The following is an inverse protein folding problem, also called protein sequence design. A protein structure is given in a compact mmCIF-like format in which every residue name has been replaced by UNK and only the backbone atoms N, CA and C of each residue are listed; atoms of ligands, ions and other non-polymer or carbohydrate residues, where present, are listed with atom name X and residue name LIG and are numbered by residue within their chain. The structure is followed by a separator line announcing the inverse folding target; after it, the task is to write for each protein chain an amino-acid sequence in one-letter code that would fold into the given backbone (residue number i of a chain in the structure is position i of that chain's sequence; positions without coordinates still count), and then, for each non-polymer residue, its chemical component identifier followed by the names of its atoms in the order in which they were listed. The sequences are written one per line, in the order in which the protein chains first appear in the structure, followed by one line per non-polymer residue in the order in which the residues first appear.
data_IF_849462750959
#
_entry.id   IF_849462750959
#
_cell.length_a   1.000
_cell.length_b   1.000
_cell.length_c   1.000
_cell.angle_alpha   90.00
_cell.angle_beta   90.00
_cell.angle_gamma   90.00
#
_symmetry.space_group_name_H-M   'P 1'
#
loop_
_entity.id
_entity.type
_entity.pdbx_description
1 polymer ?
#
# COMPACT_ATOMS: atom_id res chain seq x y z
N UNK A 1 2.53 -10.46 -0.25
CA UNK A 1 1.74 -8.93 -0.13
C UNK A 1 2.04 -7.84 -1.45
N UNK A 2 0.58 -7.61 -1.53
CA UNK A 2 0.54 -6.48 -2.22
C UNK A 2 0.90 -5.12 -2.21
N UNK A 3 1.56 -4.04 -2.11
CA UNK A 3 1.19 -2.64 -1.94
C UNK A 3 0.61 -1.46 -2.82
N UNK A 4 -0.47 -1.18 -2.73
CA UNK A 4 -1.05 -0.29 -3.43
C UNK A 4 -1.16 1.38 -2.69
N UNK A 5 -0.71 1.65 -3.63
CA UNK A 5 -0.55 3.41 -3.62
C UNK A 5 -2.18 3.69 -4.55
N UNK A 6 -3.20 4.96 -4.27
CA UNK A 6 -4.00 5.57 -4.31
C UNK A 6 -3.85 7.37 -3.95
N UNK A 7 -5.43 7.84 -4.65
CA UNK A 7 -5.51 9.19 -3.99
C UNK A 7 -6.35 8.95 -2.58
N UNK A 8 -6.35 10.22 -2.36
CA UNK A 8 -6.97 10.15 -0.89
C UNK A 8 -7.95 11.21 -0.83
N UNK A 9 -9.40 11.36 -0.19
CA UNK A 9 -10.32 12.36 -0.38
C UNK A 9 -9.85 13.04 0.61
N UNK A 10 -9.40 12.94 1.83
CA UNK A 10 -9.10 13.89 3.53
C UNK A 10 -7.56 13.87 3.64
N UNK A 11 -7.01 13.92 3.13
CA UNK A 11 -5.43 15.08 3.48
C UNK A 11 -5.15 15.45 4.70
N UNK A 12 -6.31 16.35 5.20
CA UNK A 12 -6.03 17.07 6.59
C UNK A 12 -4.85 17.63 5.90
N UNK A 13 -3.77 17.78 7.40
CA UNK A 13 -2.50 18.61 7.01
C UNK A 13 -1.23 17.90 6.47
N UNK A 14 -2.05 16.74 6.04
CA UNK A 14 -0.94 15.71 5.43
C UNK A 14 -0.78 15.91 3.78
N UNK A 15 -1.96 17.23 3.29
CA UNK A 15 -2.27 17.13 1.95
C UNK A 15 -0.60 17.88 1.54
N UNK A 16 0.07 18.38 2.42
CA UNK A 16 1.68 19.06 1.80
C UNK A 16 2.14 18.26 1.17
N UNK A 17 2.45 16.62 1.69
CA UNK A 17 3.61 15.73 1.98
C UNK A 17 3.35 14.90 0.54
N UNK A 18 1.71 15.08 0.22
CA UNK A 18 1.73 13.93 -0.74
C UNK A 18 1.24 15.00 -2.07
N UNK A 19 1.74 16.06 -1.94
CA UNK A 19 1.34 16.98 -3.10
C UNK A 19 1.92 16.71 -4.50
N UNK A 20 3.35 16.46 -4.55
CA UNK A 20 4.17 16.33 -5.35
C UNK A 20 3.87 15.30 -6.65
N UNK A 21 2.51 14.38 -6.33
CA UNK A 21 2.50 13.08 -7.21
C UNK A 21 1.26 12.94 -6.95
N UNK A 22 0.39 12.71 -8.38
CA UNK A 22 -1.11 12.41 -8.77
C UNK A 22 -1.13 10.71 -8.49
N UNK A 23 -1.63 10.09 -7.96
CA UNK A 23 -1.90 8.80 -7.52
C UNK A 23 -1.02 8.73 -6.52
N UNK A 24 -0.22 8.41 -5.47
CA UNK A 24 0.16 8.63 -4.16
C UNK A 24 0.19 9.42 -2.95
N UNK A 25 -1.18 9.66 -3.20
CA UNK A 25 -1.13 10.08 -1.96
C UNK A 25 -1.52 9.32 -0.52
N UNK A 26 -2.05 8.48 -0.72
CA UNK A 26 -1.77 7.63 0.26
C UNK A 26 -1.15 5.83 0.15
N UNK A 27 -1.08 4.89 0.72
CA UNK A 27 -0.75 3.43 0.71
C UNK A 27 -1.50 2.27 1.96
N UNK A 28 -1.76 1.17 1.49
CA UNK A 28 -2.40 0.15 2.23
C UNK A 28 -1.52 -1.16 1.44
N UNK A 29 -1.54 -2.41 2.17
CA UNK A 29 -1.75 -3.58 2.11
C UNK A 29 -2.62 -4.65 1.70
N UNK A 30 -2.35 -5.25 0.38
CA UNK A 30 -3.50 -6.49 0.71
C UNK A 30 -2.94 -7.57 0.71
N UNK A 31 -2.92 -8.73 1.15
CA UNK A 31 -2.82 -9.79 1.21
C UNK A 31 -3.95 -10.80 1.63
N UNK A 32 -3.27 -12.36 0.81
CA UNK A 32 -4.28 -13.25 0.85
C UNK A 32 -3.44 -14.61 1.48
N UNK A 33 -4.38 -15.09 2.37
CA UNK A 33 -4.50 -15.96 3.36
C UNK A 33 -4.91 -17.49 2.98
N UNK A 34 -4.15 -18.35 2.14
CA UNK A 34 -4.31 -19.42 1.81
C UNK A 34 -5.14 -20.69 2.59
N UNK A 35 -4.83 -20.52 3.48
CA UNK A 35 -5.41 -21.33 4.81
C UNK A 35 -6.93 -20.66 5.28
N UNK A 36 -6.83 -20.03 5.16
CA UNK A 36 -8.33 -19.59 5.59
C UNK A 36 -9.24 -19.03 4.47
N UNK A 37 -8.78 -18.78 2.59
CA UNK A 37 -9.18 -18.50 1.88
C UNK A 37 -10.21 -17.00 1.76
N UNK A 38 -8.98 -15.89 1.98
CA UNK A 38 -9.98 -14.96 2.35
C UNK A 38 -8.52 -13.50 1.96
N UNK A 39 -8.68 -12.96 1.36
CA UNK A 39 -8.25 -11.38 1.20
C UNK A 39 -8.43 -10.62 2.36
N UNK A 40 -7.25 -10.21 3.15
CA UNK A 40 -6.48 -8.61 3.61
C UNK A 40 -6.27 -7.48 3.47
N UNK A 41 -7.40 -6.54 3.56
CA UNK A 41 -6.50 -4.90 3.05
C UNK A 41 -6.74 -4.38 4.52
N UNK A 42 -5.03 -4.05 4.79
CA UNK A 42 -5.00 -3.28 5.89
C UNK A 42 -4.46 -2.23 5.42
N UNK A 43 -4.99 -1.09 6.19
CA UNK A 43 -4.81 0.22 6.00
C UNK A 43 -4.23 1.29 6.93
N UNK A 44 -3.42 2.67 7.57
CA UNK A 44 -3.75 3.21 8.41
C UNK A 44 -4.57 4.42 7.81
N UNK A 45 -5.15 4.39 8.48
CA UNK A 45 -6.45 5.77 8.37
C UNK A 45 -5.69 6.95 9.47
N UNK A 46 -6.30 7.66 9.04
CA UNK A 46 -6.05 8.94 10.39
C UNK A 46 -6.25 8.64 11.57
N UNK A 47 -5.31 8.42 12.02
CA UNK A 47 -5.40 8.07 14.05
C UNK A 47 -5.66 6.35 14.45
N UNK A 48 -6.12 5.21 13.15
CA UNK A 48 -6.97 4.05 13.21
C UNK A 48 -6.31 3.42 12.06
N UNK A 49 -6.25 2.21 12.68
CA UNK A 49 -6.01 0.71 11.66
C UNK A 49 -7.06 0.22 10.89
N UNK A 50 -7.42 0.01 9.75
CA UNK A 50 -8.35 -0.62 9.52
C UNK A 50 -8.26 -1.71 8.64
N UNK A 51 -9.35 -2.73 8.98
CA UNK A 51 -9.20 -4.15 8.33
C UNK A 51 -10.28 -4.46 7.98
N UNK A 52 -9.96 -4.67 6.29
CA UNK A 52 -11.26 -5.30 5.56
C UNK A 52 -10.99 -6.61 4.90
N UNK A 53 -11.51 -7.56 5.37
CA UNK A 53 -11.33 -8.97 4.77
C UNK A 53 -12.82 -9.49 3.87
N UNK A 54 -12.08 -9.50 2.86
CA UNK A 54 -12.66 -10.21 1.66
C UNK A 54 -13.14 -12.00 1.41
N UNK A 55 -14.02 -12.79 1.50
CA UNK A 55 -14.27 -14.14 0.84
C UNK A 55 -13.62 -14.26 -0.46
N UNK A 56 -12.68 -15.53 -0.79
CA UNK A 56 -12.76 -15.80 -2.09
C UNK A 56 -13.56 -15.61 -2.79
N UNK A 57 -14.81 -15.65 -2.40
CA UNK A 57 -16.01 -15.22 -3.54
C UNK A 57 -16.36 -13.55 -4.05
N UNK A 58 -15.50 -13.17 -3.37
CA UNK A 58 -15.37 -11.34 -3.05
C UNK A 58 -14.24 -10.98 -3.93
N UNK A 59 -13.24 -11.95 -4.27
CA UNK A 59 -12.30 -11.05 -4.68
C UNK A 59 -12.11 -10.20 -5.42
N UNK A 60 -13.41 -10.54 -6.63
CA UNK A 60 -13.58 -9.40 -8.00
C UNK A 60 -13.89 -8.07 -7.63
N UNK A 61 -14.49 -8.05 -6.94
CA UNK A 61 -14.54 -6.53 -6.01
C UNK A 61 -13.54 -5.74 -5.77
N UNK A 62 -12.61 -6.63 -5.19
CA UNK A 62 -11.34 -6.22 -4.73
C UNK A 62 -10.77 -5.92 -5.60
N UNK A 63 -10.49 -6.78 -6.72
CA UNK A 63 -9.82 -6.66 -7.93
C UNK A 63 -9.81 -5.57 -8.75
N UNK A 64 -11.16 -5.40 -8.60
CA UNK A 64 -11.98 -4.19 -9.77
C UNK A 64 -11.68 -2.85 -8.96
N UNK A 65 -11.69 -2.73 -7.27
CA UNK A 65 -11.04 -1.73 -6.84
C UNK A 65 -9.62 -1.15 -7.13
N UNK A 66 -9.13 -2.44 -6.89
CA UNK A 66 -7.52 -1.96 -7.14
C UNK A 66 -7.29 -1.61 -8.61
N UNK A 67 -7.90 -2.54 -9.76
CA UNK A 67 -7.44 -1.86 -10.99
C UNK A 67 -7.83 -0.47 -11.46
N UNK A 68 -9.13 0.16 -10.54
CA UNK A 68 -9.50 1.04 -11.00
C UNK A 68 -9.14 2.30 -10.18
N UNK A 69 -8.75 1.65 -9.35
CA UNK A 69 -8.27 3.38 -7.85
C UNK A 69 -6.81 3.18 -7.68
N UNK A 70 -5.82 2.07 -7.67
CA UNK A 70 -4.88 1.69 -7.24
C UNK A 70 -3.39 1.57 -8.11
N UNK A 71 -2.26 1.87 -7.87
CA UNK A 71 -1.17 1.15 -8.36
C UNK A 71 -0.43 0.56 -7.33
N UNK A 72 -0.49 -1.21 -7.64
CA UNK A 72 -0.06 -2.16 -7.28
C UNK A 72 1.34 -2.58 -7.42
N UNK A 73 2.05 -2.99 -6.58
CA UNK A 73 3.22 -3.04 -6.54
C UNK A 73 3.12 -4.67 -5.39
N UNK A 74 3.91 -6.19 -6.46
CA UNK A 74 3.85 -7.08 -5.21
C UNK A 74 5.29 -7.16 -4.72
N UNK A 75 5.16 -7.03 -3.64
CA UNK A 75 6.33 -7.32 -2.32
C UNK A 75 6.26 -8.20 -1.89
N UNK A 76 6.45 -9.41 -2.84
CA UNK A 76 7.39 -10.52 -2.57
C UNK A 76 8.05 -10.73 -1.57
N UNK A 77 8.52 -11.90 -0.90
CA UNK A 77 9.56 -11.72 -0.03
C UNK A 77 9.58 -11.05 1.68
N UNK A 78 8.34 -10.85 2.29
CA UNK A 78 8.13 -10.00 3.15
C UNK A 78 9.09 -11.02 4.61
N UNK A 79 9.62 -9.79 5.14
CA UNK A 79 10.43 -10.54 6.23
C UNK A 79 9.35 -9.78 7.79
N UNK A 80 9.40 -10.60 8.18
CA UNK A 80 9.00 -10.02 9.77
C UNK A 80 9.41 -8.84 10.46
N UNK A 81 8.97 -7.32 10.19
CA UNK A 81 9.61 -6.33 11.09
C UNK A 81 9.59 -6.48 12.39
N UNK A 82 11.16 -6.38 12.77
CA UNK A 82 10.99 -6.20 14.19
C UNK A 82 11.23 -4.65 15.02
N UNK A 83 11.10 -3.20 13.65
CA UNK A 83 10.95 -2.38 13.86
C UNK A 83 9.67 -1.79 14.08
N UNK A 84 9.01 -1.07 15.31
CA UNK A 84 8.02 -0.25 15.17
C UNK A 84 8.33 1.06 15.19
N UNK A 85 7.78 1.57 14.27
CA UNK A 85 7.75 3.04 13.68
C UNK A 85 6.85 3.70 15.01
N UNK A 86 7.96 4.99 14.92
CA UNK A 86 7.48 6.37 15.76
C UNK A 86 6.16 6.75 15.78
N UNK A 87 5.66 7.17 14.52
CA UNK A 87 4.72 7.46 14.14
C UNK A 87 3.76 6.51 13.20
N UNK A 88 2.90 6.52 13.64
CA UNK A 88 1.63 5.46 12.59
C UNK A 88 1.03 6.65 11.70
N UNK A 89 1.08 6.48 10.20
CA UNK A 89 0.55 6.86 9.29
C UNK A 89 0.69 5.71 8.12
N UNK A 90 0.33 5.86 7.17
CA UNK A 90 0.41 5.50 6.39
C UNK A 90 1.62 4.52 5.26
N UNK A 91 2.25 5.29 5.42
CA UNK A 91 3.56 5.04 4.44
C UNK A 91 4.55 3.84 6.56
N UNK A 92 4.66 4.74 7.63
CA UNK A 92 5.30 4.28 7.81
C UNK A 92 4.47 2.44 8.60
N UNK A 93 3.23 2.71 8.23
CA UNK A 93 2.63 1.19 8.58
C UNK A 93 3.29 0.16 7.58
N UNK A 94 3.27 0.65 6.23
CA UNK A 94 3.30 -0.16 5.28
C UNK A 94 5.38 -1.11 5.29
N UNK A 95 5.80 0.40 5.10
CA UNK A 95 7.00 0.07 5.47
C UNK A 95 7.52 -1.25 6.92
N UNK A 96 6.79 -1.03 7.76
CA UNK A 96 6.69 -1.64 8.96
C UNK A 96 6.46 -3.13 8.81
N UNK A 97 5.19 -3.50 7.62
CA UNK A 97 5.31 -4.33 6.89
C UNK A 97 6.18 -5.55 6.32
N UNK A 98 7.11 -4.34 5.46
CA UNK A 98 7.93 -4.73 4.91
C UNK A 98 9.45 -4.98 5.21
N UNK A 99 9.47 -4.07 6.73
CA UNK A 99 10.65 -4.56 7.33
C UNK A 99 12.09 -3.36 6.45
N UNK A 100 11.37 -2.11 6.09
CA UNK A 100 12.36 -1.09 5.47
C UNK A 100 12.54 0.12 6.77
N UNK A 101 13.45 0.11 6.78
CA UNK A 101 14.02 0.90 7.93
C UNK A 101 14.56 2.32 7.83
N UNK A 102 14.49 2.63 6.31
CA UNK A 102 15.15 4.01 5.40
C UNK A 102 13.87 5.15 6.42
N UNK A 103 14.81 5.91 7.50
CA UNK A 103 14.06 6.74 7.99
C UNK A 103 13.34 8.15 6.90
N UNK A 104 14.24 8.39 5.69
CA UNK A 104 14.26 9.74 4.47
C UNK A 104 12.90 8.99 3.89
N UNK A 105 12.56 7.64 3.40
CA UNK A 105 11.13 7.49 2.75
C UNK A 105 9.65 7.77 3.87
N UNK A 106 9.22 9.04 3.64
CA UNK A 106 8.60 9.46 4.15
C UNK A 106 6.84 9.83 3.28
N UNK A 107 6.88 9.87 2.59
CA UNK A 107 5.69 9.43 1.29
C UNK A 107 5.70 8.46 0.98
N UNK A 108 4.23 8.08 0.38
CA UNK A 108 4.01 7.05 -0.75
C UNK A 108 4.98 7.44 -1.69
N UNK A 109 4.81 7.80 -2.97
CA UNK A 109 5.77 7.92 -4.12
C UNK A 109 7.06 7.67 -3.34
N UNK A 110 7.85 8.24 -2.33
CA UNK A 110 8.98 7.50 -1.97
C UNK A 110 9.11 6.23 -1.91
N UNK A 111 8.45 5.62 -0.97
CA UNK A 111 8.10 4.06 -1.13
C UNK A 111 7.83 3.48 -2.01
N UNK A 112 7.08 3.61 -2.99
CA UNK A 112 6.50 3.32 -4.50
C UNK A 112 8.17 2.98 -5.23
N UNK A 113 9.18 3.82 -5.56
CA UNK A 113 10.31 4.38 -5.59
C UNK A 113 11.10 3.28 -5.36
N UNK A 114 11.21 3.30 -4.03
CA UNK A 114 12.17 2.22 -3.27
C UNK A 114 11.53 0.82 -3.68
N UNK A 115 10.02 0.68 -3.71
CA UNK A 115 10.02 -0.99 -4.17
C UNK A 115 10.59 -1.22 -5.66
N UNK A 116 10.24 -0.10 -6.31
CA UNK A 116 10.91 -0.16 -7.69
C UNK A 116 12.15 -0.39 -7.99
N UNK A 117 12.80 0.13 -6.94
CA UNK A 117 14.31 0.07 -7.07
C UNK A 117 14.77 -1.45 -6.35
N UNK A 118 14.03 -1.82 -5.57
CA UNK A 118 14.40 -3.16 -5.39
C UNK A 118 13.98 -4.22 -6.47
N UNK A 119 13.19 -3.79 -7.37
CA UNK A 119 13.12 -5.00 -8.31
C UNK A 119 11.40 -5.48 -8.23
N UNK A 120 10.36 -4.96 -7.15
CA UNK A 120 9.22 -5.63 -7.00
C UNK A 120 8.66 -5.11 -7.95
N UNK A 121 7.52 -5.92 -9.07
CA UNK A 121 6.81 -5.22 -10.03
C UNK A 121 5.17 -4.94 -9.90
N UNK A 122 4.92 -4.33 -10.93
CA UNK A 122 3.42 -3.95 -11.13
C UNK A 122 2.45 -5.41 -11.29
N UNK A 123 1.71 -5.19 -10.53
CA UNK A 123 0.39 -6.31 -10.65
C UNK A 123 -0.22 -5.61 -11.92
N UNK A 124 -0.30 -4.89 -11.90
CA UNK A 124 -1.55 -4.42 -13.12
C UNK A 124 -0.79 -3.09 -14.17
N UNK A 125 -0.76 -3.80 -15.13
CA UNK A 125 0.03 -2.76 -16.28
C UNK A 125 -1.04 -1.63 -16.60
N UNK A 126 -1.04 -0.40 -16.19
CA UNK A 126 -1.91 0.40 -16.63
C UNK A 126 -0.81 0.63 -17.88
N UNK A 127 -1.57 0.16 -19.22
CA UNK A 127 -1.76 0.87 -20.29
C UNK A 127 -1.43 2.13 -20.37
N UNK A 128 -0.54 2.74 -20.31
CA UNK A 128 0.01 4.21 -20.31
C UNK A 128 -0.69 4.56 -21.85
N UNK A 129 -1.67 5.22 -21.93
CA UNK A 129 -2.47 5.98 -22.75
C UNK A 129 -1.40 6.57 -23.80
N UNK A 130 -1.07 6.48 -24.83
CA UNK A 130 0.28 7.62 -25.61
C UNK A 130 -1.31 8.25 -26.44
#
# INVERSE_FOLDING_TARGET
MIVCFCESKNYGPWKWFTFWRKGFAHCYIVDYYPHAEIWVKAECASQRMVFDVYRESEADLLVGTLIEHATCVDATGFKTATYFPRWLYCVSFVKHFLGIKKWWILTPYQLYCELRRQGHQHIFEKEEEK
#
